data_IF_582529794149
#
_entry.id   IF_582529794149
#
_cell.length_a   1.000
_cell.length_b   1.000
_cell.length_c   1.000
_cell.angle_alpha   90.00
_cell.angle_beta   90.00
_cell.angle_gamma   90.00
#
_symmetry.space_group_name_H-M   'P 1'
#
loop_
_entity.id
_entity.type
_entity.pdbx_description
1 polymer ?
#
# COMPACT_ATOMS: atom_id res chain seq x y z
N UNK A 1 -12.35 16.10 5.89
CA UNK A 1 -11.79 14.93 6.18
C UNK A 1 -10.40 14.33 6.27
N UNK A 2 -11.19 13.10 7.03
CA UNK A 2 -9.16 12.38 7.64
C UNK A 2 -8.49 12.31 6.76
N UNK A 3 -7.18 12.48 6.47
CA UNK A 3 -6.17 11.97 5.74
C UNK A 3 -5.98 10.55 5.64
N UNK A 4 -6.50 10.07 6.64
CA UNK A 4 -6.18 8.10 6.93
C UNK A 4 -7.08 7.92 6.17
N UNK A 5 -8.76 8.02 6.19
CA UNK A 5 -9.31 7.40 5.03
C UNK A 5 -8.30 7.32 3.52
N UNK A 6 -8.08 8.44 3.59
CA UNK A 6 -7.80 8.33 1.50
C UNK A 6 -6.10 7.67 1.53
N UNK A 7 -5.63 7.72 2.69
CA UNK A 7 -4.61 6.93 2.54
C UNK A 7 -4.47 5.22 2.34
N UNK A 8 -6.09 4.95 3.33
CA UNK A 8 -6.15 3.39 3.73
C UNK A 8 -6.70 3.05 2.28
N UNK A 9 -7.29 3.93 1.45
CA UNK A 9 -7.98 3.78 0.11
C UNK A 9 -7.37 3.27 -0.66
N UNK A 10 -5.81 4.29 -0.25
CA UNK A 10 -4.78 3.91 -1.44
C UNK A 10 -4.00 2.98 -1.24
N UNK A 11 -3.64 2.40 -0.25
CA UNK A 11 -3.23 1.33 0.35
C UNK A 11 -4.26 -0.34 -0.02
N UNK A 12 -5.33 -0.09 -0.12
CA UNK A 12 -6.49 -1.34 -0.42
C UNK A 12 -6.17 -1.56 -2.09
N UNK A 13 -6.79 -0.36 -2.60
CA UNK A 13 -6.28 -0.44 -4.00
C UNK A 13 -4.62 -0.99 -4.79
N UNK A 14 -4.29 -0.37 -3.96
CA UNK A 14 -2.46 -0.96 -4.33
C UNK A 14 -2.55 -2.18 -4.19
N UNK A 15 -2.44 -2.73 -3.29
CA UNK A 15 -2.90 -4.07 -2.94
C UNK A 15 -4.08 -4.94 -3.93
N UNK A 16 -5.02 -4.02 -4.18
CA UNK A 16 -5.75 -5.26 -5.18
C UNK A 16 -5.60 -5.10 -6.29
N UNK A 17 -5.07 -4.04 -7.03
CA UNK A 17 -4.09 -3.82 -8.12
C UNK A 17 -2.95 -4.67 -8.50
N UNK A 18 -2.18 -5.18 -7.53
CA UNK A 18 -1.16 -6.00 -7.79
C UNK A 18 -1.51 -7.63 -7.71
N UNK A 19 -2.39 -7.54 -6.82
CA UNK A 19 -2.98 -8.94 -7.41
C UNK A 19 -3.02 -9.84 -8.52
N UNK A 20 -3.81 -9.13 -9.65
CA UNK A 20 -3.29 -10.06 -10.85
C UNK A 20 -2.07 -10.28 -11.10
N UNK A 21 -0.73 -9.19 -11.34
CA UNK A 21 0.17 -9.68 -11.02
C UNK A 21 1.11 -10.93 -10.51
N UNK A 22 0.44 -10.87 -9.17
CA UNK A 22 0.82 -11.83 -8.15
C UNK A 22 0.56 -12.90 -8.59
N UNK A 23 -0.77 -13.26 -9.20
CA UNK A 23 -1.50 -14.75 -9.59
C UNK A 23 -0.01 -14.88 -10.79
N UNK A 24 0.22 -13.82 -12.12
CA UNK A 24 0.57 -14.22 -13.08
C UNK A 24 2.16 -14.85 -12.87
N UNK A 25 3.00 -13.86 -12.06
CA UNK A 25 3.92 -14.25 -11.01
C UNK A 25 3.78 -15.86 -10.72
N UNK A 26 3.08 -15.69 -10.17
CA UNK A 26 3.26 -17.34 -9.60
C UNK A 26 3.04 -18.42 -11.16
N UNK A 27 2.68 -18.22 -11.95
CA UNK A 27 2.00 -18.67 -13.06
C UNK A 27 3.20 -19.20 -13.93
N UNK A 28 4.35 -18.33 -13.56
CA UNK A 28 6.00 -17.70 -14.20
C UNK A 28 5.94 -17.11 -15.07
N UNK A 29 5.03 -15.83 -14.90
CA UNK A 29 5.30 -14.61 -15.33
C UNK A 29 6.58 -13.41 -14.70
N UNK A 30 8.17 -13.55 -15.33
CA UNK A 30 8.97 -12.60 -14.60
C UNK A 30 8.54 -11.39 -14.81
N UNK A 31 8.15 -10.57 -15.37
CA UNK A 31 7.65 -9.17 -15.29
C UNK A 31 6.59 -8.86 -14.82
N UNK A 32 5.61 -9.82 -14.04
CA UNK A 32 4.57 -9.53 -13.35
C UNK A 32 5.23 -9.12 -11.88
N UNK A 33 6.23 -10.12 -11.30
CA UNK A 33 7.46 -10.31 -10.48
C UNK A 33 7.77 -8.96 -9.93
N UNK A 34 8.14 -8.41 -11.21
CA UNK A 34 8.92 -6.64 -11.04
C UNK A 34 7.82 -5.54 -10.58
N UNK A 35 6.17 -5.82 -10.99
CA UNK A 35 5.13 -5.60 -10.92
C UNK A 35 5.02 -5.09 -9.22
N UNK A 36 4.83 -6.81 -8.91
CA UNK A 36 4.77 -6.72 -7.33
C UNK A 36 5.66 -6.34 -6.73
N UNK A 37 6.94 -6.39 -6.94
CA UNK A 37 8.24 -5.93 -6.32
C UNK A 37 7.71 -4.30 -5.84
N UNK A 38 7.72 -3.66 -7.13
CA UNK A 38 7.08 -2.33 -7.32
C UNK A 38 5.78 -1.95 -6.62
N UNK A 39 5.01 -2.56 -6.19
CA UNK A 39 3.76 -2.13 -5.60
C UNK A 39 3.85 -2.38 -3.60
N UNK A 40 4.59 -3.09 -3.62
CA UNK A 40 5.24 -2.97 -2.20
C UNK A 40 5.95 -2.38 -1.88
N UNK A 41 7.30 -1.54 -3.11
CA UNK A 41 7.25 -0.41 -2.26
C UNK A 41 6.52 0.60 -2.09
N UNK A 42 5.47 0.86 -2.63
CA UNK A 42 4.27 1.70 -2.50
C UNK A 42 3.75 1.25 -1.70
N UNK A 43 3.26 0.14 -1.07
CA UNK A 43 2.59 -0.13 -0.20
C UNK A 43 3.39 0.19 1.57
N UNK A 44 4.51 0.04 1.00
CA UNK A 44 5.71 0.04 2.18
C UNK A 44 5.24 1.83 2.55
N UNK A 45 5.61 2.34 1.88
CA UNK A 45 5.64 3.68 1.78
C UNK A 45 4.08 4.11 2.46
N UNK A 46 2.95 3.94 1.81
CA UNK A 46 1.56 4.54 2.33
C UNK A 46 1.99 3.63 3.75
N UNK A 47 2.37 2.61 4.00
CA UNK A 47 2.02 2.51 5.69
C UNK A 47 3.09 3.49 6.11
N UNK A 48 4.06 3.26 6.34
CA UNK A 48 4.83 4.47 6.77
C UNK A 48 3.83 5.45 7.10
N UNK A 49 3.41 6.14 6.00
CA UNK A 49 2.56 7.08 6.16
C UNK A 49 1.73 7.49 7.01
N UNK A 50 0.75 6.01 7.01
CA UNK A 50 -0.35 6.14 8.07
C UNK A 50 -0.25 5.82 9.31
N UNK A 51 1.21 5.08 9.74
CA UNK A 51 1.78 5.44 11.28
C UNK A 51 1.95 6.29 11.66
N UNK A 52 2.77 7.39 10.83
CA UNK A 52 3.30 8.67 11.21
C UNK A 52 1.55 9.61 11.25
N UNK A 53 0.63 9.38 9.83
CA UNK A 53 -0.68 10.60 10.49
C UNK A 53 -1.11 9.48 11.75
N UNK A 54 -1.19 8.36 11.97
CA UNK A 54 -2.24 7.70 13.42
C UNK A 54 -0.89 8.12 14.65
N UNK A 55 -0.09 8.64 14.46
CA UNK A 55 1.08 8.74 15.81
C UNK A 55 0.86 10.63 15.76
N UNK A 56 0.67 11.11 14.69
CA UNK A 56 0.22 13.09 14.51
C UNK A 56 -0.86 12.88 15.39
N UNK A 57 -2.63 12.35 15.10
CA UNK A 57 -3.38 12.33 15.43
C UNK A 57 -3.35 11.89 16.93
N UNK A 58 -2.93 10.92 17.04
CA UNK A 58 -2.65 10.33 18.58
C UNK A 58 -2.07 12.06 19.39
N UNK A 59 -1.44 12.33 19.04
CA UNK A 59 -0.63 13.42 19.93
C UNK A 59 -1.60 14.76 20.00
N UNK A 60 -2.45 15.14 19.09
CA UNK A 60 -2.97 16.16 18.91
C UNK A 60 -4.25 15.86 19.57
N UNK A 61 -4.97 14.61 20.55
CA UNK A 61 -6.12 14.33 21.10
C UNK A 61 -5.68 14.58 22.71
N UNK A 62 -4.68 15.64 23.11
CA UNK A 62 -4.46 15.65 24.32
C UNK A 62 -4.53 17.17 24.69
#
# INVERSE_FOLDING_TARGET
>A
MNPLNSLFDELQDTVNDCQADLTKFVEGNNSAGTRVRKAMQTIKSLAQDIRVEVQDQKNKQF
#
